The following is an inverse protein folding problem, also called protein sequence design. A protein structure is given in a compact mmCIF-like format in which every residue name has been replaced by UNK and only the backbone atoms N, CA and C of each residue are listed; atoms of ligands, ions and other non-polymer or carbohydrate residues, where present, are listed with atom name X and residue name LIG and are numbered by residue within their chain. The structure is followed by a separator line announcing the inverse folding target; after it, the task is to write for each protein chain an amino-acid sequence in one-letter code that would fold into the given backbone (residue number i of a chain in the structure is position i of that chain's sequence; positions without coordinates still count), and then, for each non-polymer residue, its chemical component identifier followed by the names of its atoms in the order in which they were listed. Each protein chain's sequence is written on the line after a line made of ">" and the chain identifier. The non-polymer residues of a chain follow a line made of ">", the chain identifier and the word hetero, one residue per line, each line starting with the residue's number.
data_IF_035963822256
#
_entry.id   IF_035963822256
#
_cell.length_a   1.000
_cell.length_b   1.000
_cell.length_c   1.000
_cell.angle_alpha   90.00
_cell.angle_beta   90.00
_cell.angle_gamma   90.00
#
_symmetry.space_group_name_H-M   'P 1'
#
loop_
_entity.id
_entity.type
_entity.pdbx_description
1 polymer ?
#
# COMPACT_ATOMS: atom_id res chain seq x y z
N UNK A 1 -9.20 -3.55 -19.18
CA UNK A 1 -8.66 -2.56 -18.16
C UNK A 1 -7.62 -3.41 -17.77
N UNK A 2 -6.41 -3.50 -17.35
CA UNK A 2 -5.58 -4.31 -17.19
C UNK A 2 -5.03 -4.35 -15.55
N UNK A 3 -6.34 -5.03 -14.58
CA UNK A 3 -6.00 -5.45 -13.59
C UNK A 3 -5.24 -6.16 -12.88
N UNK A 4 -4.04 -6.85 -13.92
CA UNK A 4 -3.13 -7.88 -13.94
C UNK A 4 -1.91 -6.15 -13.19
N UNK A 5 -2.09 -4.89 -13.74
CA UNK A 5 -0.90 -4.15 -13.39
C UNK A 5 -0.79 -3.65 -11.89
N UNK A 6 -2.45 -3.59 -11.48
CA UNK A 6 -2.66 -3.29 -10.09
C UNK A 6 -2.16 -4.37 -9.07
N UNK A 7 -2.88 -6.15 -10.12
CA UNK A 7 -2.13 -7.22 -9.12
C UNK A 7 -1.23 -7.51 -8.96
N UNK A 8 -0.26 -6.98 -10.05
CA UNK A 8 1.16 -7.25 -9.74
C UNK A 8 2.01 -6.28 -8.58
N UNK A 9 1.88 -5.12 -8.75
CA UNK A 9 2.01 -4.18 -7.84
C UNK A 9 1.87 -4.27 -6.29
N UNK A 10 0.38 -4.61 -6.17
CA UNK A 10 -0.18 -5.13 -4.56
C UNK A 10 0.26 -6.70 -4.59
N UNK A 11 0.89 -7.81 -5.11
CA UNK A 11 1.80 -8.76 -4.98
C UNK A 11 3.34 -8.47 -4.33
N UNK A 12 3.63 -7.58 -5.07
CA UNK A 12 5.27 -6.98 -4.71
C UNK A 12 5.14 -6.29 -3.47
N UNK A 13 4.01 -5.65 -3.41
CA UNK A 13 3.63 -4.66 -2.17
C UNK A 13 3.93 -6.10 -0.95
N UNK A 14 3.41 -7.01 -1.16
CA UNK A 14 2.46 -8.12 0.27
C UNK A 14 4.08 -8.70 0.46
N UNK A 15 4.84 -9.36 -0.88
CA UNK A 15 5.98 -9.47 -0.87
C UNK A 15 7.10 -9.12 0.20
N UNK A 16 7.23 -7.68 -0.31
CA UNK A 16 8.30 -6.47 0.69
C UNK A 16 7.40 -6.80 2.13
N UNK A 17 6.29 -6.69 2.22
CA UNK A 17 5.94 -6.47 3.73
C UNK A 17 6.78 -8.14 4.81
N UNK A 18 6.59 -9.27 4.19
CA UNK A 18 7.75 -10.67 4.76
C UNK A 18 9.32 -10.03 4.31
N UNK A 19 9.70 -8.89 3.74
CA UNK A 19 11.05 -8.59 3.79
C UNK A 19 12.10 -8.82 5.20
N UNK A 20 13.34 -8.42 4.77
CA UNK A 20 14.20 -8.04 6.02
C UNK A 20 13.73 -6.37 6.48
N UNK A 21 14.37 -6.23 7.66
CA UNK A 21 13.93 -5.21 8.44
C UNK A 21 12.72 -5.00 9.29
N UNK A 22 12.64 -4.02 10.06
CA UNK A 22 11.53 -3.91 10.98
C UNK A 22 10.38 -3.67 10.17
N UNK A 23 9.09 -3.61 11.20
CA UNK A 23 7.61 -3.93 10.13
C UNK A 23 7.77 -2.46 9.76
N UNK A 24 7.83 -1.17 10.45
CA UNK A 24 8.33 0.14 9.66
C UNK A 24 8.53 -0.07 8.29
N UNK A 25 9.85 -0.24 8.12
CA UNK A 25 11.00 -0.17 7.05
C UNK A 25 10.53 -1.04 6.34
N UNK A 26 9.87 -2.01 6.18
CA UNK A 26 8.66 -3.20 5.64
C UNK A 26 7.92 -2.47 4.62
N UNK A 27 6.90 -1.76 5.67
CA UNK A 27 5.66 -0.84 5.06
C UNK A 27 6.03 -0.46 4.53
N UNK A 28 7.16 0.68 4.53
CA UNK A 28 7.56 2.02 3.46
C UNK A 28 7.92 1.15 2.26
N UNK A 29 8.79 0.59 2.71
CA UNK A 29 9.31 -0.28 0.87
C UNK A 29 8.03 -0.83 0.16
N UNK A 30 7.15 -1.41 0.63
CA UNK A 30 5.73 -1.97 0.20
C UNK A 30 5.05 -0.47 -0.40
N UNK A 31 4.58 0.09 0.29
CA UNK A 31 4.59 1.54 -0.59
C UNK A 31 5.13 2.54 -1.62
N UNK A 32 6.10 2.83 -0.97
CA UNK A 32 7.09 3.20 -1.61
C UNK A 32 7.21 2.31 -3.37
N UNK A 33 8.33 1.25 -3.02
CA UNK A 33 8.29 0.75 -4.01
C UNK A 33 7.51 0.13 -5.01
N UNK A 34 5.72 -0.34 -4.48
CA UNK A 34 5.09 -0.92 -5.22
C UNK A 34 3.75 -0.12 -5.52
N UNK A 35 2.99 0.45 -3.92
CA UNK A 35 1.86 1.07 -4.33
C UNK A 35 1.66 2.35 -4.57
N UNK A 36 2.64 3.05 -4.93
CA UNK A 36 2.93 4.78 -5.75
C UNK A 36 2.53 4.42 -6.82
N UNK A 37 3.17 3.34 -7.71
CA UNK A 37 3.01 3.33 -8.74
C UNK A 37 1.61 2.51 -9.88
N UNK A 38 0.70 2.57 -8.44
CA UNK A 38 -0.85 2.31 -8.90
C UNK A 38 -1.84 3.48 -9.54
N UNK A 39 -2.27 3.57 -10.22
CA UNK A 39 -3.40 4.43 -11.05
C UNK A 39 -4.34 3.97 -10.84
N UNK A 40 -5.12 4.27 -9.86
CA UNK A 40 -6.09 3.96 -9.47
C UNK A 40 -7.70 3.43 -10.03
N UNK A 41 -7.93 3.86 -11.07
CA UNK A 41 -8.70 4.73 -12.27
C UNK A 41 -8.89 3.36 -13.12
N UNK A 42 -7.32 2.77 -13.45
CA UNK A 42 -6.90 2.33 -14.66
C UNK A 42 -6.66 0.65 -13.72
N UNK A 43 -6.22 0.46 -12.61
CA UNK A 43 -5.08 -0.78 -11.76
C UNK A 43 -6.17 -1.43 -11.03
N UNK A 44 -7.24 -0.35 -9.84
CA UNK A 44 -7.94 -0.77 -8.80
C UNK A 44 -9.38 -0.69 -9.89
N UNK A 45 -10.19 -2.05 -8.97
CA UNK A 45 -11.11 -2.31 -9.19
C UNK A 45 -12.26 -1.34 -8.18
N UNK A 46 -13.15 -1.04 -9.20
CA UNK A 46 -14.10 -0.06 -8.60
C UNK A 46 -14.69 0.15 -7.79
N UNK A 47 -14.79 -1.32 -6.78
CA UNK A 47 -15.52 -1.56 -5.61
C UNK A 47 -14.60 -1.08 -4.64
N UNK A 48 -13.38 -1.20 -4.66
CA UNK A 48 -11.80 -1.05 -3.63
C UNK A 48 -11.56 -0.20 -3.92
N UNK A 49 -11.42 1.21 -4.61
CA UNK A 49 -10.85 1.82 -5.84
C UNK A 49 -10.91 3.06 -4.14
N UNK A 50 -12.18 3.46 -3.68
CA UNK A 50 -12.14 4.72 -2.85
C UNK A 50 -11.38 4.10 -1.90
N UNK A 51 -11.41 3.00 -1.43
CA UNK A 51 -10.54 2.66 0.30
C UNK A 51 -9.39 2.40 -0.15
N UNK A 52 -8.57 2.18 -1.04
CA UNK A 52 -7.48 1.99 -1.75
C UNK A 52 -7.27 3.96 -1.90
N UNK A 53 -7.61 4.97 -2.30
CA UNK A 53 -6.95 6.13 -2.34
C UNK A 53 -6.89 6.81 -1.22
N UNK A 54 -8.20 6.44 -0.43
CA UNK A 54 -8.19 6.55 1.11
C UNK A 54 -6.72 6.26 2.03
N UNK A 55 -6.67 5.28 2.15
CA UNK A 55 -5.37 4.84 2.17
C UNK A 55 -3.93 5.68 1.98
N UNK A 56 -4.32 5.70 0.36
CA UNK A 56 -2.46 6.24 -0.03
C UNK A 56 -2.25 7.75 0.85
N UNK A 57 -3.95 8.46 0.70
CA UNK A 57 -4.17 9.84 1.37
C UNK A 57 -3.54 9.76 3.37
N UNK A 58 -3.68 8.67 3.64
CA UNK A 58 -3.21 8.55 5.13
C UNK A 58 -1.85 8.31 4.95
N UNK A 59 -1.39 7.51 4.29
CA UNK A 59 0.11 6.69 4.01
C UNK A 59 0.59 8.18 3.72
N UNK A 60 0.16 9.09 3.50
CA UNK A 60 1.35 10.33 3.19
C UNK A 60 0.56 11.62 3.36
N UNK A 61 -0.37 11.44 4.88
CA UNK A 61 -0.93 12.49 5.51
C UNK A 61 0.26 13.94 6.06
N UNK A 62 0.90 13.05 6.94
CA UNK A 62 1.98 13.63 7.79
C UNK A 62 3.01 14.28 6.82
N UNK A 63 3.20 15.52 6.76
CA UNK A 63 4.47 16.15 5.68
C UNK A 63 5.72 15.80 6.08
N UNK A 64 6.64 15.61 4.82
CA UNK A 64 8.24 15.35 5.27
C UNK A 64 8.86 16.43 6.14
N UNK A 65 9.15 16.11 6.95
CA UNK A 65 10.48 16.85 7.55
C UNK A 65 12.12 16.40 6.90
N UNK A 66 12.90 17.61 6.22
CA UNK A 66 13.84 17.62 5.75
C UNK A 66 14.27 16.73 4.55
N UNK A 67 14.89 15.45 4.56
CA UNK A 67 15.16 14.95 3.43
C UNK A 67 14.77 13.61 3.34
N UNK A 68 13.38 13.26 3.98
CA UNK A 68 12.66 12.09 3.96
C UNK A 68 11.65 12.26 3.52
N UNK A 69 10.56 10.91 3.04
CA UNK A 69 9.59 11.18 2.00
C UNK A 69 8.31 11.04 3.13
N UNK A 70 7.33 11.62 2.64
CA UNK A 70 5.99 11.89 3.25
C UNK A 70 5.69 10.37 3.65
N UNK A 71 5.98 9.34 3.13
CA UNK A 71 5.17 8.39 3.41
C UNK A 71 6.13 7.58 4.64
N UNK A 72 7.57 7.70 4.53
CA UNK A 72 8.61 7.74 5.75
C UNK A 72 8.12 8.64 6.61
N UNK A 73 7.87 9.80 6.75
CA UNK A 73 7.51 10.82 8.03
C UNK A 73 6.31 9.99 8.34
N UNK A 74 5.03 9.70 7.71
CA UNK A 74 3.62 9.10 7.99
C UNK A 74 3.97 7.68 8.74
N UNK A 75 4.87 7.34 8.52
CA UNK A 75 4.88 5.53 8.99
C UNK A 75 5.55 5.55 10.31
N UNK A 76 6.63 6.60 10.13
CA UNK A 76 7.24 6.98 11.51
C UNK A 76 6.55 7.40 12.64
N UNK A 77 5.44 7.79 12.60
CA UNK A 77 4.39 7.98 13.59
C UNK A 77 3.34 7.24 14.12
N UNK A 78 3.31 6.59 13.23
CA UNK A 78 2.86 5.30 13.61
C UNK A 78 3.08 4.53 14.70
N UNK A 79 1.90 3.93 15.60
CA UNK A 79 1.80 3.29 16.80
C UNK A 79 1.85 1.63 16.16
N UNK A 80 2.11 0.56 17.02
CA UNK A 80 1.84 -0.93 16.58
C UNK A 80 1.10 -1.39 16.06
N UNK A 81 0.12 -1.10 16.58
CA UNK A 81 -1.76 -1.33 15.93
C UNK A 81 -1.85 -0.68 14.70
N UNK A 82 -1.31 0.77 14.43
CA UNK A 82 -1.84 1.44 13.27
C UNK A 82 -0.62 0.70 12.42
N UNK A 83 0.91 0.62 12.22
CA UNK A 83 1.65 -0.41 11.72
C UNK A 83 0.73 -1.58 10.96
N UNK A 84 0.12 -2.51 11.75
CA UNK A 84 -0.68 -3.69 11.85
C UNK A 84 -1.88 -3.42 11.65
N UNK A 85 -2.58 -2.14 11.32
CA UNK A 85 -3.64 -2.59 10.41
C UNK A 85 -3.09 -2.06 9.01
N UNK A 86 -2.01 -0.58 8.84
CA UNK A 86 -1.75 -0.91 7.52
C UNK A 86 -1.22 -2.29 6.60
N UNK A 87 -0.86 -2.70 7.15
CA UNK A 87 0.19 -4.08 6.78
C UNK A 87 -1.56 -4.75 6.45
N UNK A 88 -2.87 -5.21 7.08
CA UNK A 88 -3.65 -5.85 6.74
C UNK A 88 -4.65 -5.47 5.63
N UNK A 89 -4.15 -3.92 5.53
CA UNK A 89 -5.14 -3.20 4.33
C UNK A 89 -4.46 -3.30 3.34
N UNK A 90 -3.46 -3.41 3.58
CA UNK A 90 -2.45 -4.13 2.38
C UNK A 90 -2.54 -5.44 1.45
N UNK A 91 -2.41 -6.67 2.40
CA UNK A 91 -3.31 -7.68 2.63
C UNK A 91 -5.02 -8.07 1.56
N UNK A 92 -5.35 -7.23 2.16
CA UNK A 92 -7.16 -6.71 2.28
C UNK A 92 -7.09 -6.16 0.68
N UNK A 93 -6.47 -5.68 0.09
CA UNK A 93 -6.51 -4.78 -1.22
C UNK A 93 -5.44 -6.03 -2.23
N UNK A 94 -5.03 -6.59 -2.20
CA UNK A 94 -4.18 -7.40 -2.76
C UNK A 94 -5.11 -8.90 -2.76
N UNK A 95 -6.14 -9.43 -1.94
CA UNK A 95 -6.99 -10.40 -1.93
C UNK A 95 -7.95 -10.16 -2.34
N UNK A 96 -8.75 -8.64 -2.23
CA UNK A 96 -9.97 -8.33 -3.05
C UNK A 96 -9.57 -8.37 -4.35
N UNK A 97 -8.21 -7.86 -5.14
CA UNK A 97 -7.92 -7.80 -6.21
C UNK A 97 -8.10 -9.49 -7.02
N UNK A 98 -7.42 -10.70 -6.08
CA UNK A 98 -7.23 -11.50 -6.93
C UNK A 98 -8.79 -12.76 -6.66
N UNK A 99 -9.68 -11.97 -6.10
CA UNK A 99 -10.80 -12.45 -5.86
C UNK A 99 -11.71 -12.13 -7.59
N UNK A 100 -11.35 -10.98 -7.96
CA UNK A 100 -12.02 -10.58 -9.06
C UNK A 100 -11.58 -11.19 -10.24
N UNK A 101 -10.08 -11.82 -10.40
CA UNK A 101 -10.18 -12.58 -11.36
C UNK A 101 -9.86 -13.52 -11.24
N UNK A 102 -10.88 -14.41 -10.25
CA UNK A 102 -11.30 -15.61 -10.20
C UNK A 102 -12.49 -15.47 -10.80
N UNK A 103 -12.87 -14.69 -10.93
CA UNK A 103 -14.85 -14.52 -11.47
C UNK A 103 -15.26 -13.65 -12.72
#
# INVERSE_FOLDING_TARGET
>A
MSSDYGWEKLHVAVHSLCGSGSQPERLVNAVTSSLIHITPENDIPKDIRQEFEEFMKEMTSVPAESDEGTIQATVNKMDEIALSNAVEKIISFYDSVCRQMDS
#
